data_IF_905171875233
#
_entry.id   IF_905171875233
#
_cell.length_a   1.000
_cell.length_b   1.000
_cell.length_c   1.000
_cell.angle_alpha   90.00
_cell.angle_beta   90.00
_cell.angle_gamma   90.00
#
_symmetry.space_group_name_H-M   'P 1'
#
loop_
_entity.id
_entity.type
_entity.pdbx_description
1 polymer ?
#
# COMPACT_ATOMS: atom_id res chain seq x y z
N UNK A 1 5.50 -11.65 16.17
CA UNK A 1 5.30 -10.37 15.74
C UNK A 1 4.28 -9.98 14.71
N UNK A 2 3.45 -8.63 14.97
CA UNK A 2 2.30 -8.66 13.66
C UNK A 2 2.55 -6.89 13.39
N UNK A 3 2.87 -6.75 12.22
CA UNK A 3 2.93 -4.99 11.69
C UNK A 3 1.20 -4.34 11.40
N UNK A 4 1.40 -3.51 11.78
CA UNK A 4 0.39 -2.72 11.17
C UNK A 4 0.39 -1.71 9.90
N UNK A 5 -0.55 -2.09 8.87
CA UNK A 5 -0.13 -1.56 7.89
C UNK A 5 -1.79 -0.54 7.24
N UNK A 6 -1.29 0.29 6.32
CA UNK A 6 -2.52 0.95 5.85
C UNK A 6 -3.08 0.37 4.63
N UNK A 7 -4.35 0.57 4.68
CA UNK A 7 -5.28 -0.66 3.42
C UNK A 7 -6.31 0.26 2.90
N UNK A 8 -6.22 0.10 1.41
CA UNK A 8 -7.33 0.17 0.53
C UNK A 8 -8.35 -0.37 0.43
N UNK A 9 -8.81 -1.58 1.19
CA UNK A 9 -9.95 -2.13 1.53
C UNK A 9 -10.83 -1.72 2.56
N UNK A 10 -11.07 -0.79 2.66
CA UNK A 10 -11.68 0.36 3.90
C UNK A 10 -11.95 1.71 2.23
N UNK A 11 -13.14 1.82 2.67
CA UNK A 11 -13.08 3.91 2.77
C UNK A 11 -14.06 4.50 3.72
N UNK A 12 -12.91 5.43 4.24
CA UNK A 12 -11.59 5.69 4.04
C UNK A 12 -11.06 4.72 4.45
N UNK A 13 -9.67 5.38 4.01
CA UNK A 13 -8.29 4.59 4.08
C UNK A 13 -7.99 4.64 5.63
N UNK A 14 -8.10 2.73 6.53
CA UNK A 14 -7.35 2.59 7.86
C UNK A 14 -6.24 2.17 7.84
N UNK A 15 -5.86 1.79 8.84
CA UNK A 15 -4.81 0.61 9.55
C UNK A 15 -5.15 -0.05 10.03
N UNK A 16 -4.58 -1.44 9.80
CA UNK A 16 -5.23 -2.76 10.41
C UNK A 16 -4.12 -3.31 10.62
N UNK A 17 -4.02 -4.61 11.63
CA UNK A 17 -2.68 -5.52 11.81
C UNK A 17 -3.14 -6.84 11.14
N UNK A 18 -1.81 -6.37 10.34
CA UNK A 18 -1.49 -7.73 9.43
C UNK A 18 -1.64 -9.34 9.92
N UNK A 19 -2.37 -10.02 9.14
CA UNK A 19 -2.21 -11.50 9.50
C UNK A 19 -0.98 -12.27 9.81
N UNK A 20 -0.77 -12.86 10.35
CA UNK A 20 0.14 -13.78 11.00
C UNK A 20 1.04 -14.51 9.61
N UNK A 21 2.01 -14.02 9.51
CA UNK A 21 3.20 -14.09 8.32
C UNK A 21 2.66 -13.13 6.66
N UNK A 22 2.03 -12.07 7.15
CA UNK A 22 2.27 -10.87 6.74
C UNK A 22 2.86 -9.39 7.30
N UNK A 23 4.25 -9.88 6.98
CA UNK A 23 5.06 -8.98 7.60
C UNK A 23 5.83 -8.02 6.90
N UNK A 24 5.42 -7.36 6.09
CA UNK A 24 5.60 -6.54 5.07
C UNK A 24 4.20 -5.65 4.99
N UNK A 25 4.20 -4.17 4.88
CA UNK A 25 3.31 -3.20 4.44
C UNK A 25 3.73 -2.76 2.69
N UNK A 26 2.77 -2.87 1.41
CA UNK A 26 3.09 -2.29 0.21
C UNK A 26 2.37 -1.37 0.20
N UNK A 27 2.33 -0.53 -1.00
CA UNK A 27 2.38 0.14 -1.50
C UNK A 27 2.15 0.41 -2.93
N UNK A 28 1.26 -0.18 -3.77
CA UNK A 28 1.22 0.01 -5.54
C UNK A 28 0.40 1.48 -6.14
N UNK A 29 1.20 1.50 -7.15
CA UNK A 29 0.33 2.22 -7.60
C UNK A 29 0.18 2.07 -9.17
N UNK A 30 -0.14 2.89 -9.51
CA UNK A 30 -0.52 2.77 -11.54
C UNK A 30 -1.22 3.72 -12.39
N UNK A 31 -1.15 4.00 -13.62
CA UNK A 31 -1.77 4.72 -14.20
C UNK A 31 -2.94 3.72 -14.45
N UNK A 32 -4.48 4.30 -14.87
CA UNK A 32 -5.61 4.26 -15.10
C UNK A 32 -6.18 4.93 -16.02
N UNK A 33 -6.93 5.49 -16.76
CA UNK A 33 -8.01 5.76 -17.54
C UNK A 33 -7.98 7.31 -17.24
N UNK A 34 -7.96 7.61 -15.82
CA UNK A 34 -7.81 8.82 -15.11
C UNK A 34 -7.08 9.33 -14.49
N UNK A 35 -5.80 8.71 -14.85
CA UNK A 35 -4.44 9.18 -14.58
C UNK A 35 -3.82 10.52 -14.92
N UNK A 36 -4.40 11.08 -16.12
CA UNK A 36 -4.12 12.85 -16.19
C UNK A 36 -5.13 13.56 -15.43
N UNK A 37 -5.83 13.47 -14.74
CA UNK A 37 -7.14 13.98 -14.26
C UNK A 37 -7.24 13.80 -12.33
N UNK A 38 -6.54 12.39 -11.98
CA UNK A 38 -6.68 12.04 -11.23
C UNK A 38 -5.64 11.53 -10.10
N UNK A 39 -4.28 11.48 -11.15
CA UNK A 39 -2.88 10.82 -10.81
C UNK A 39 -3.10 9.25 -10.59
N UNK A 40 -2.08 8.86 -9.70
CA UNK A 40 -2.00 7.47 -10.55
C UNK A 40 -3.29 6.46 -9.26
N UNK A 41 -3.54 5.62 -9.54
CA UNK A 41 -4.48 4.47 -8.54
C UNK A 41 -3.40 4.35 -7.74
N UNK A 42 -4.10 3.85 -6.51
CA UNK A 42 -2.98 3.84 -5.21
C UNK A 42 -4.15 2.59 -4.34
N UNK A 43 -2.98 1.75 -4.51
CA UNK A 43 -3.36 0.37 -3.37
C UNK A 43 -2.24 0.23 -2.16
N UNK A 44 -2.92 -0.05 -1.14
CA UNK A 44 -2.49 -0.14 0.13
C UNK A 44 -2.71 -1.67 0.80
N UNK A 45 -1.32 -2.57 1.97
CA UNK A 45 -2.38 -3.40 1.97
C UNK A 45 -1.06 -3.95 2.57
N UNK A 46 -1.17 -5.11 3.21
CA UNK A 46 -0.06 -6.29 3.99
C UNK A 46 -0.24 -7.48 3.37
N UNK A 47 1.24 -7.87 3.12
CA UNK A 47 1.91 -8.96 2.29
C UNK A 47 3.06 -9.96 2.95
N UNK A 48 2.95 -11.50 2.78
CA UNK A 48 3.92 -11.51 3.07
C UNK A 48 5.65 -11.49 2.59
N UNK A 49 5.74 -11.78 1.11
CA UNK A 49 6.65 -11.15 0.17
C UNK A 49 6.00 -9.54 -0.60
N UNK A 50 6.79 -9.08 -1.04
CA UNK A 50 6.56 -7.65 -1.38
C UNK A 50 6.17 -8.38 -3.14
N UNK A 51 4.73 -7.74 -3.52
CA UNK A 51 4.20 -7.77 -4.73
C UNK A 51 5.13 -8.01 -6.01
N UNK A 52 4.70 -8.79 -6.81
CA UNK A 52 5.88 -8.57 -8.39
C UNK A 52 5.41 -7.02 -8.83
N UNK A 53 6.66 -6.38 -9.13
CA UNK A 53 6.13 -5.51 -9.45
C UNK A 53 5.68 -5.37 -11.38
N UNK A 54 4.58 -4.88 -11.91
CA UNK A 54 4.61 -4.68 -13.80
C UNK A 54 5.40 -3.49 -14.12
N UNK A 55 5.66 -3.78 -15.19
CA UNK A 55 6.19 -2.48 -15.96
C UNK A 55 5.47 -1.68 -15.96
N UNK A 56 4.21 -0.98 -15.77
CA UNK A 56 3.56 -0.05 -15.60
C UNK A 56 3.05 0.22 -14.26
N UNK A 57 3.28 -0.87 -13.18
CA UNK A 57 2.97 -0.44 -12.10
C UNK A 57 4.45 0.12 -10.88
N UNK A 58 4.21 0.28 -9.95
CA UNK A 58 5.18 1.48 -8.98
C UNK A 58 4.84 0.44 -7.67
N UNK A 59 5.26 -0.69 -7.30
CA UNK A 59 5.30 -1.16 -5.84
C UNK A 59 6.25 -0.79 -4.81
N UNK A 60 6.20 -0.26 -3.89
CA UNK A 60 7.11 -0.07 -3.32
C UNK A 60 6.83 -0.83 -1.31
N UNK A 61 7.79 -1.36 -0.51
CA UNK A 61 7.26 -2.36 0.28
C UNK A 61 7.86 -1.88 1.82
N UNK A 62 7.54 -2.17 2.43
CA UNK A 62 8.29 -1.80 4.20
C UNK A 62 7.89 -2.64 5.13
N UNK A 63 8.76 -2.72 6.30
CA UNK A 63 9.04 -3.51 7.22
C UNK A 63 8.25 -2.99 8.77
N UNK A 64 7.84 -1.86 8.71
CA UNK A 64 7.84 -0.82 9.90
C UNK A 64 6.34 0.05 9.75
N UNK A 65 5.77 -0.15 11.36
CA UNK A 65 4.29 -0.06 11.22
C UNK A 65 3.79 1.37 10.32
N UNK A 66 2.97 1.23 9.92
CA UNK A 66 2.37 2.34 9.07
C UNK A 66 2.64 3.22 7.79
N UNK A 67 4.24 2.06 7.54
CA UNK A 67 5.27 3.05 6.84
C UNK A 67 4.41 3.29 5.07
N UNK A 68 3.68 2.07 4.74
CA UNK A 68 2.59 2.72 3.69
C UNK A 68 1.81 3.69 3.76
N UNK A 69 1.61 5.03 3.85
CA UNK A 69 0.96 5.96 3.82
C UNK A 69 0.37 6.25 2.30
N UNK A 70 -1.21 6.61 2.47
CA UNK A 70 -1.69 7.28 1.12
C UNK A 70 -0.56 8.64 0.47
N UNK A 71 0.03 8.63 -0.85
CA UNK A 71 1.24 9.79 -1.00
C UNK A 71 0.74 11.23 -0.90
N UNK A 72 -0.46 11.45 -0.70
CA UNK A 72 -0.70 12.70 0.01
C UNK A 72 -0.42 12.91 1.33
N UNK A 73 -0.41 11.73 2.73
CA UNK A 73 -0.30 12.19 4.04
C UNK A 73 0.75 11.71 4.18
N UNK A 74 1.63 12.24 5.57
CA UNK A 74 2.41 12.30 5.80
C UNK A 74 3.43 10.59 6.69
N UNK A 75 4.01 9.90 6.36
CA UNK A 75 4.10 9.00 6.93
C UNK A 75 3.84 8.57 9.01
N UNK A 76 3.11 7.70 9.01
CA UNK A 76 2.99 7.74 10.26
C UNK A 76 4.24 7.28 11.27
#
# INVERSE_FOLDING_TARGET
YTIVCHTTATSPISAVTCPPGENLCYRKMWCDAFCSSRGKVVELGCAATCPSKKPYEEVTCCSTDKCNPHPKQRPG
#
